data_IF_665667823189
#
_entry.id   IF_665667823189
#
_cell.length_a   1.000
_cell.length_b   1.000
_cell.length_c   1.000
_cell.angle_alpha   90.00
_cell.angle_beta   90.00
_cell.angle_gamma   90.00
#
_symmetry.space_group_name_H-M   'P 1'
#
loop_
_entity.id
_entity.type
_entity.pdbx_description
1 polymer ?
#
# COMPACT_ATOMS: atom_id res chain seq x y z
N UNK A 1 6.60 22.80 4.70
CA UNK A 1 6.41 24.24 4.20
C UNK A 1 5.40 24.48 3.66
N UNK A 2 4.82 25.30 4.13
CA UNK A 2 3.28 25.47 3.54
C UNK A 2 3.22 26.35 2.28
N UNK A 3 2.97 26.20 1.04
CA UNK A 3 2.97 26.69 -0.27
C UNK A 3 1.33 27.23 -0.61
N UNK A 4 0.80 28.52 -0.80
CA UNK A 4 -0.05 28.87 -0.87
C UNK A 4 0.05 29.08 -2.82
N UNK A 5 -0.93 28.10 -2.90
CA UNK A 5 -1.46 28.18 -4.62
C UNK A 5 -2.82 28.82 -5.01
N UNK A 6 -2.97 29.25 -6.25
CA UNK A 6 -4.73 29.20 -6.59
C UNK A 6 -5.63 28.40 -6.46
N UNK A 7 -5.57 27.75 -6.46
CA UNK A 7 -5.94 25.55 -6.11
C UNK A 7 -6.46 25.69 -4.62
N UNK A 8 -5.53 26.44 -3.61
CA UNK A 8 -5.35 26.08 -2.69
C UNK A 8 -3.76 25.55 -1.49
N UNK A 9 -3.90 25.24 -0.28
CA UNK A 9 -2.77 25.09 0.35
C UNK A 9 -2.50 24.00 0.38
N UNK A 10 -0.76 23.96 0.02
CA UNK A 10 -0.31 22.25 0.01
C UNK A 10 0.78 22.40 0.41
N UNK A 11 1.02 21.43 0.97
CA UNK A 11 2.16 20.94 2.19
C UNK A 11 3.55 20.34 1.20
N UNK A 12 4.82 20.80 1.37
CA UNK A 12 5.65 20.51 0.78
C UNK A 12 6.78 20.03 1.47
N UNK A 13 7.80 19.20 0.90
CA UNK A 13 9.02 18.99 1.63
C UNK A 13 10.04 19.40 0.58
N UNK A 14 10.97 20.37 1.31
CA UNK A 14 12.20 21.22 0.50
C UNK A 14 13.12 20.46 0.57
N UNK A 15 13.80 19.77 -0.41
CA UNK A 15 15.41 19.95 0.10
C UNK A 15 16.04 20.82 -1.05
N UNK A 16 16.81 21.27 -0.59
CA UNK A 16 17.67 22.26 -1.64
C UNK A 16 19.72 21.82 -1.47
N UNK A 17 20.48 22.06 -2.38
CA UNK A 17 21.85 22.05 -2.58
C UNK A 17 21.98 23.01 -3.23
N UNK A 18 23.21 24.13 -2.22
CA UNK A 18 23.94 24.82 -3.42
C UNK A 18 24.72 24.55 -4.70
N UNK A 19 24.32 25.73 -5.45
CA UNK A 19 25.40 24.76 -6.72
C UNK A 19 26.75 26.30 -6.58
N UNK A 20 28.19 26.24 -6.28
CA UNK A 20 29.08 26.50 -6.76
C UNK A 20 29.33 27.06 -7.73
N UNK A 21 30.03 28.21 -8.02
CA UNK A 21 31.35 28.16 -9.33
C UNK A 21 32.32 28.01 -8.96
N UNK A 22 32.76 28.19 -10.15
CA UNK A 22 34.87 27.04 -10.49
C UNK A 22 35.58 28.10 -9.19
N UNK A 23 35.17 28.86 -8.95
CA UNK A 23 35.93 30.12 -7.98
C UNK A 23 35.08 30.39 -6.03
N UNK A 24 34.58 28.93 -6.00
CA UNK A 24 33.83 28.44 -4.82
C UNK A 24 33.13 29.38 -4.04
N UNK A 25 32.34 30.59 -5.22
CA UNK A 25 31.30 31.34 -4.60
C UNK A 25 30.00 30.70 -5.12
N UNK A 26 28.91 30.62 -4.20
CA UNK A 26 27.91 30.68 -4.00
C UNK A 26 27.05 31.24 -5.16
N UNK A 27 26.50 30.48 -6.58
CA UNK A 27 26.08 31.14 -7.71
C UNK A 27 25.01 30.61 -7.80
N UNK A 28 24.28 30.02 -7.09
CA UNK A 28 22.86 29.76 -6.98
C UNK A 28 22.82 28.11 -6.16
N UNK A 29 21.18 28.27 -6.29
CA UNK A 29 20.78 26.77 -5.69
C UNK A 29 20.06 26.14 -6.22
N UNK A 30 19.95 25.06 -6.13
CA UNK A 30 18.55 24.20 -6.76
C UNK A 30 17.69 23.92 -5.12
N UNK A 31 16.35 23.80 -5.73
CA UNK A 31 15.57 23.65 -4.53
C UNK A 31 14.63 23.07 -5.09
N UNK A 32 14.30 21.38 -5.12
CA UNK A 32 13.64 20.39 -4.98
C UNK A 32 12.03 20.62 -4.11
N UNK A 33 11.15 20.72 -4.62
CA UNK A 33 9.77 20.63 -3.57
C UNK A 33 9.26 19.27 -4.42
N UNK A 34 9.00 18.80 -3.18
CA UNK A 34 7.85 17.89 -3.37
C UNK A 34 6.89 17.89 -2.65
N UNK A 35 5.42 17.72 -3.46
CA UNK A 35 4.24 18.01 -2.68
C UNK A 35 3.61 16.60 -1.35
N UNK A 36 3.89 16.86 -0.45
CA UNK A 36 3.25 16.11 0.64
C UNK A 36 1.89 14.94 0.13
N UNK A 37 0.89 15.73 -0.94
CA UNK A 37 0.05 15.24 -1.38
C UNK A 37 -0.01 13.79 -2.48
N UNK A 38 1.23 14.17 -2.77
CA UNK A 38 1.41 13.07 -3.81
C UNK A 38 2.37 12.45 -3.28
N UNK A 39 2.79 11.52 -2.39
CA UNK A 39 3.82 10.95 -1.41
C UNK A 39 2.49 10.54 -0.99
N UNK A 40 1.23 11.36 -0.03
CA UNK A 40 -0.09 10.17 0.31
C UNK A 40 -0.90 10.07 -0.44
N UNK A 41 -0.84 11.00 -2.18
CA UNK A 41 -1.86 10.29 -3.33
C UNK A 41 -1.01 8.79 -3.44
N UNK A 42 0.25 8.82 -3.99
CA UNK A 42 0.60 7.43 -4.35
C UNK A 42 0.17 6.20 -3.21
N UNK A 43 0.77 6.99 -1.73
CA UNK A 43 0.51 5.84 -0.62
C UNK A 43 -1.05 5.48 -0.62
N UNK A 44 -1.96 6.31 -0.70
CA UNK A 44 -3.26 6.20 -0.71
C UNK A 44 -4.50 5.61 -1.35
N UNK A 45 -3.32 5.58 -3.32
CA UNK A 45 -4.35 5.19 -4.45
C UNK A 45 -3.42 3.68 -4.18
N UNK A 46 -3.22 3.33 -3.34
CA UNK A 46 -2.76 2.02 -3.31
C UNK A 46 -3.20 1.13 -2.22
N UNK A 47 -3.87 2.03 -1.03
CA UNK A 47 -4.86 0.65 -0.50
C UNK A 47 -5.82 1.36 -1.64
N UNK A 48 -6.30 0.81 -2.50
CA UNK A 48 -7.48 0.13 -3.34
C UNK A 48 -8.93 -0.32 -2.66
N UNK A 49 -9.58 0.23 -1.68
CA UNK A 49 -10.35 -0.24 -0.60
C UNK A 49 -11.53 -1.18 -1.12
N UNK A 50 -11.39 -1.27 -2.76
CA UNK A 50 -12.49 -1.71 -3.89
C UNK A 50 -11.20 -2.86 -4.42
N UNK A 51 -11.78 -4.16 -4.51
CA UNK A 51 -11.29 -4.85 -5.62
C UNK A 51 -12.21 -4.92 -6.74
N UNK A 52 -11.47 -4.55 -7.83
CA UNK A 52 -12.08 -3.92 -8.88
C UNK A 52 -11.84 -5.19 -9.88
N UNK A 53 -11.13 -6.07 -9.94
CA UNK A 53 -10.59 -7.78 -10.62
C UNK A 53 -11.35 -8.71 -10.19
N UNK A 54 -11.82 -9.43 -11.26
CA UNK A 54 -12.61 -10.91 -10.60
C UNK A 54 -11.94 -11.68 -11.67
N UNK A 55 -11.96 -13.39 -11.22
CA UNK A 55 -11.90 -13.95 -11.79
C UNK A 55 -11.48 -14.23 -13.63
N UNK A 56 -12.71 -14.07 -14.17
CA UNK A 56 -12.71 -13.50 -16.03
C UNK A 56 -12.05 -12.41 -16.28
N UNK A 57 -11.16 -11.70 -15.32
CA UNK A 57 -10.36 -10.57 -15.85
C UNK A 57 -8.75 -11.55 -15.71
N UNK A 58 -8.48 -12.69 -15.42
CA UNK A 58 -7.28 -13.27 -15.60
C UNK A 58 -7.15 -14.10 -16.80
N UNK A 59 -6.68 -13.48 -17.59
CA UNK A 59 -5.91 -14.26 -18.97
C UNK A 59 -4.96 -15.28 -18.92
N UNK A 60 -5.17 -16.01 -19.22
CA UNK A 60 -4.72 -17.37 -19.22
C UNK A 60 -5.40 -18.69 -19.95
N UNK A 61 -5.28 -19.64 -20.59
CA UNK A 61 -5.64 -20.43 -21.39
C UNK A 61 -5.51 -21.81 -20.72
N UNK A 62 -3.72 -21.44 -20.19
CA UNK A 62 -3.25 -22.80 -20.16
C UNK A 62 -3.86 -23.77 -18.89
N UNK A 63 -3.58 -25.27 -18.76
CA UNK A 63 -4.24 -25.96 -18.14
C UNK A 63 -4.29 -25.54 -16.48
N UNK A 64 -2.70 -25.40 -16.44
CA UNK A 64 -2.22 -24.79 -14.85
C UNK A 64 -2.87 -23.66 -14.59
N UNK A 65 -2.84 -22.59 -15.05
CA UNK A 65 -3.98 -21.30 -14.91
C UNK A 65 -5.39 -22.07 -14.55
N UNK A 66 -5.91 -22.61 -15.46
CA UNK A 66 -7.63 -22.71 -14.69
C UNK A 66 -7.71 -23.92 -13.84
N UNK A 67 -6.39 -24.73 -13.77
CA UNK A 67 -6.90 -25.25 -12.22
C UNK A 67 -6.72 -24.20 -11.20
N UNK A 68 -5.90 -23.27 -11.35
CA UNK A 68 -5.41 -22.16 -10.08
C UNK A 68 -6.70 -21.60 -9.79
N UNK A 69 -7.67 -21.00 -11.28
CA UNK A 69 -8.75 -20.02 -11.29
C UNK A 69 -9.78 -21.26 -10.61
N UNK A 70 -9.82 -22.52 -10.82
CA UNK A 70 -10.63 -23.27 -10.29
C UNK A 70 -10.47 -23.34 -8.65
N UNK A 71 -9.59 -23.88 -7.98
CA UNK A 71 -8.65 -24.07 -6.90
C UNK A 71 -9.23 -22.60 -5.69
N UNK A 72 -9.13 -21.57 -6.67
CA UNK A 72 -9.38 -19.93 -6.14
C UNK A 72 -10.60 -19.88 -5.74
N UNK A 73 -11.85 -20.50 -6.72
CA UNK A 73 -12.88 -19.98 -6.63
C UNK A 73 -13.61 -20.87 -5.59
N UNK A 74 -12.97 -21.96 -5.44
CA UNK A 74 -13.43 -22.85 -4.19
C UNK A 74 -13.30 -22.16 -3.05
N UNK A 75 -11.39 -21.68 -2.59
CA UNK A 75 -11.13 -20.96 -1.52
C UNK A 75 -12.06 -19.93 -1.22
N UNK A 76 -12.20 -18.72 -1.82
CA UNK A 76 -13.47 -17.92 -1.61
C UNK A 76 -14.30 -18.06 -1.25
N UNK A 77 -15.19 -19.16 -1.42
CA UNK A 77 -16.03 -19.40 -0.76
C UNK A 77 -15.96 -19.82 1.04
N UNK A 78 -14.90 -20.01 1.43
CA UNK A 78 -14.60 -19.98 2.64
C UNK A 78 -14.11 -19.12 3.47
N UNK A 79 -13.90 -18.84 5.09
CA UNK A 79 -13.60 -17.95 5.65
C UNK A 79 -11.83 -17.94 6.29
N UNK A 80 -11.50 -19.13 5.35
CA UNK A 80 -9.67 -19.30 5.72
C UNK A 80 -8.84 -18.11 5.49
N UNK A 81 -7.77 -18.38 5.85
CA UNK A 81 -6.82 -17.59 5.30
C UNK A 81 -6.24 -18.15 4.42
N UNK A 82 -5.85 -17.79 3.15
CA UNK A 82 -5.19 -17.91 2.01
C UNK A 82 -3.95 -17.57 1.62
N UNK A 83 -3.48 -18.75 1.36
CA UNK A 83 -1.58 -18.16 0.72
C UNK A 83 -1.38 -18.38 -0.59
N UNK A 84 -1.17 -16.95 -1.27
CA UNK A 84 -1.15 -16.78 -2.48
C UNK A 84 0.45 -17.24 -3.34
N UNK A 85 0.69 -18.10 -3.68
CA UNK A 85 2.51 -18.77 -4.13
C UNK A 85 2.39 -18.43 -5.32
N UNK A 86 3.59 -17.36 -5.63
CA UNK A 86 3.89 -17.97 -7.10
C UNK A 86 5.47 -16.76 -7.52
N UNK A 87 6.02 -16.68 -8.32
CA UNK A 87 6.76 -15.84 -8.47
C UNK A 87 7.10 -14.45 -8.45
N UNK A 88 7.72 -13.41 -8.84
CA UNK A 88 7.34 -12.01 -8.58
C UNK A 88 6.40 -11.84 -10.37
N UNK A 89 5.53 -10.85 -10.39
CA UNK A 89 4.88 -10.81 -11.72
C UNK A 89 3.49 -11.65 -11.89
N UNK A 90 3.49 -12.60 -11.56
CA UNK A 90 2.70 -13.90 -11.78
C UNK A 90 1.36 -13.08 -11.61
N UNK A 91 1.00 -12.07 -11.12
CA UNK A 91 -0.13 -11.47 -11.20
C UNK A 91 -0.95 -12.33 -10.28
N UNK A 92 -0.33 -12.29 -8.86
CA UNK A 92 -0.91 -12.77 -7.62
C UNK A 92 -2.07 -11.45 -7.29
N UNK A 93 -2.15 -10.52 -6.99
CA UNK A 93 -2.64 -9.29 -6.61
C UNK A 93 -4.31 -9.55 -7.43
N UNK A 94 -4.00 -9.97 -8.60
CA UNK A 94 -5.37 -10.11 -9.63
C UNK A 94 -5.90 -11.46 -9.01
N UNK A 95 -5.68 -12.41 -8.36
CA UNK A 95 -6.19 -13.41 -7.99
C UNK A 95 -6.51 -13.00 -6.30
N UNK A 96 -5.86 -12.46 -5.46
CA UNK A 96 -6.36 -11.95 -4.49
C UNK A 96 -7.45 -10.81 -4.13
N UNK A 97 -7.55 -10.02 -5.36
CA UNK A 97 -8.90 -8.94 -5.98
C UNK A 97 -10.14 -10.01 -6.18
N UNK A 98 -9.98 -10.87 -7.12
CA UNK A 98 -10.89 -12.03 -7.42
C UNK A 98 -11.24 -12.99 -6.90
N UNK A 99 -10.54 -13.61 -5.43
CA UNK A 99 -11.09 -14.16 -4.19
C UNK A 99 -12.48 -13.25 -3.27
N UNK A 100 -11.56 -12.23 -3.37
CA UNK A 100 -12.25 -11.12 -2.40
C UNK A 100 -13.71 -11.03 -3.18
N UNK A 101 -13.59 -10.49 -4.59
CA UNK A 101 -15.07 -10.31 -5.27
C UNK A 101 -15.48 -11.49 -5.41
N UNK A 102 -15.41 -12.57 -4.97
CA UNK A 102 -16.24 -13.84 -4.75
C UNK A 102 -16.36 -14.90 -3.45
N UNK A 103 -15.60 -14.07 -2.52
CA UNK A 103 -16.18 -14.05 -1.25
C UNK A 103 -17.33 -13.68 -0.25
N UNK A 104 -18.18 -14.51 0.97
CA UNK A 104 -19.14 -13.89 1.13
C UNK A 104 -18.68 -12.52 1.99
N UNK A 105 -17.55 -11.59 1.92
CA UNK A 105 -17.07 -10.27 2.14
C UNK A 105 -16.94 -9.48 1.29
N UNK A 106 -17.24 -10.02 -0.27
CA UNK A 106 -17.46 -8.97 -1.11
C UNK A 106 -17.69 -7.39 -0.99
N UNK A 107 -18.41 -7.44 0.02
CA UNK A 107 -19.90 -6.03 -0.02
C UNK A 107 -18.64 -5.18 1.37
N UNK A 108 -17.76 -5.98 2.15
CA UNK A 108 -16.58 -5.41 2.96
C UNK A 108 -15.45 -4.85 2.34
N UNK A 109 -14.47 -3.96 2.85
CA UNK A 109 -13.76 -3.37 2.59
C UNK A 109 -12.10 -4.53 1.84
N UNK A 110 -11.64 -4.34 0.52
CA UNK A 110 -10.46 -4.86 0.25
C UNK A 110 -8.98 -4.15 0.37
N UNK A 111 -8.42 -4.27 1.54
CA UNK A 111 -7.31 -3.37 2.27
C UNK A 111 -5.93 -4.02 1.37
N UNK A 112 -5.27 -3.56 0.36
CA UNK A 112 -3.96 -4.18 0.06
C UNK A 112 -2.64 -3.46 0.46
N UNK A 113 -1.73 -4.19 0.99
CA UNK A 113 -0.51 -3.68 1.80
C UNK A 113 0.61 -4.29 0.85
N UNK A 114 1.75 -3.84 0.62
CA UNK A 114 3.09 -4.26 -0.31
C UNK A 114 3.89 -4.42 1.08
N UNK A 115 4.08 -5.39 1.91
CA UNK A 115 5.29 -5.62 3.32
C UNK A 115 6.63 -4.74 2.54
N UNK A 116 7.01 -5.29 1.42
CA UNK A 116 8.57 -5.22 1.19
C UNK A 116 8.53 -3.53 0.56
N UNK A 117 7.51 -2.52 0.69
CA UNK A 117 7.78 -1.41 0.04
C UNK A 117 7.42 -0.22 1.57
N UNK A 118 7.50 -0.75 2.29
CA UNK A 118 7.40 -0.61 4.27
C UNK A 118 8.47 -0.68 4.74
N UNK A 119 8.94 0.49 5.18
CA UNK A 119 10.07 0.69 6.52
C UNK A 119 10.00 -0.51 7.27
N UNK A 120 10.82 -1.09 7.46
CA UNK A 120 10.92 -2.21 8.46
C UNK A 120 10.23 -2.08 10.41
N UNK A 121 11.03 -0.39 10.85
CA UNK A 121 10.15 0.05 11.69
C UNK A 121 9.26 0.82 11.54
N UNK A 122 7.92 0.48 10.34
CA UNK A 122 7.13 1.46 10.08
C UNK A 122 5.92 0.62 10.43
N UNK A 123 6.40 -0.79 9.97
CA UNK A 123 5.34 -1.96 9.67
C UNK A 123 4.22 -1.80 10.61
N UNK A 124 4.72 -2.16 12.26
CA UNK A 124 3.92 -2.62 13.12
C UNK A 124 2.68 -1.17 13.51
N UNK A 125 3.36 0.29 13.12
CA UNK A 125 2.43 1.13 13.32
C UNK A 125 1.62 0.87 11.82
N UNK A 126 1.65 0.80 10.73
CA UNK A 126 1.13 0.71 9.27
C UNK A 126 -0.12 -0.26 9.90
N UNK A 127 -0.06 -1.42 10.43
CA UNK A 127 -0.48 -2.45 10.35
C UNK A 127 -1.96 -2.35 11.45
N UNK A 128 -1.28 -2.14 12.47
CA UNK A 128 -2.05 -1.47 13.94
C UNK A 128 -2.31 -0.33 14.14
N UNK A 129 -1.82 0.67 13.40
CA UNK A 129 -1.92 2.03 14.39
C UNK A 129 -1.15 2.58 14.90
N UNK A 130 -1.95 3.98 15.56
CA UNK A 130 -0.84 3.99 16.66
C UNK A 130 -2.21 5.43 17.06
N UNK A 131 -1.99 5.33 18.55
CA UNK A 131 -2.45 6.97 19.45
C UNK A 131 -1.25 7.96 19.40
N UNK A 132 -2.20 9.06 19.79
CA UNK A 132 -1.52 10.41 19.69
C UNK A 132 -0.45 10.05 20.72
N UNK A 133 0.77 10.79 20.08
CA UNK A 133 1.81 10.78 21.48
C UNK A 133 2.67 9.54 21.69
N UNK A 134 2.18 8.35 20.49
CA UNK A 134 2.69 7.06 20.90
C UNK A 134 4.22 7.19 20.66
N UNK A 135 4.86 7.88 19.41
CA UNK A 135 6.36 8.51 19.60
C UNK A 135 6.53 9.60 19.41
N UNK A 136 7.72 10.31 19.07
CA UNK A 136 8.23 11.45 18.94
C UNK A 136 8.17 11.37 17.24
N UNK A 137 7.60 12.67 16.93
CA UNK A 137 6.76 12.46 15.40
C UNK A 137 5.65 12.11 15.38
N UNK A 138 4.91 11.27 16.29
CA UNK A 138 3.68 11.12 16.07
C UNK A 138 2.29 12.13 15.55
N UNK A 139 1.42 11.82 14.28
CA UNK A 139 0.23 13.03 14.35
C UNK A 139 -0.28 13.27 15.23
N UNK A 140 -0.81 14.35 15.45
CA UNK A 140 -1.97 14.50 16.84
C UNK A 140 -3.47 13.89 16.02
N UNK A 141 -4.25 13.24 16.89
CA UNK A 141 -4.81 12.20 16.72
C UNK A 141 -4.68 10.89 16.26
N UNK A 142 -3.51 10.44 16.42
CA UNK A 142 -3.45 9.27 15.73
C UNK A 142 -3.50 8.55 14.44
N UNK A 143 -3.19 7.36 14.28
CA UNK A 143 -3.39 6.54 12.84
C UNK A 143 -4.45 5.46 12.90
N UNK A 144 -5.17 5.15 11.99
CA UNK A 144 -6.09 4.17 12.29
C UNK A 144 -5.25 2.85 11.71
N UNK A 145 -5.06 1.99 11.83
CA UNK A 145 -4.41 0.55 11.25
C UNK A 145 -5.25 -0.14 9.92
N UNK A 146 -4.23 -0.77 9.19
CA UNK A 146 -4.49 -1.60 8.35
C UNK A 146 -5.85 -2.47 8.25
N UNK A 147 -5.71 -3.44 10.23
CA UNK A 147 -6.75 -4.17 10.21
C UNK A 147 -7.96 -3.50 10.32
N UNK A 148 -7.90 -2.62 10.98
CA UNK A 148 -9.00 -1.63 11.22
C UNK A 148 -9.76 -1.58 9.99
N UNK A 149 -9.10 -0.88 9.07
CA UNK A 149 -9.53 -0.63 7.74
C UNK A 149 -10.09 -1.63 7.18
N UNK A 150 -9.74 -2.86 6.86
CA UNK A 150 -10.24 -3.68 6.46
C UNK A 150 -11.22 -4.69 7.03
N UNK A 151 -11.96 -4.40 8.70
CA UNK A 151 -13.03 -4.94 9.46
C UNK A 151 -14.09 -5.14 8.40
N UNK A 152 -14.46 -6.51 8.18
CA UNK A 152 -15.53 -6.77 7.66
C UNK A 152 -15.19 -7.14 6.07
N UNK A 153 -14.24 -6.80 6.11
CA UNK A 153 -13.77 -7.26 4.46
C UNK A 153 -12.71 -8.58 4.52
N UNK A 154 -11.24 -7.93 3.79
CA UNK A 154 -9.91 -8.88 3.25
C UNK A 154 -8.77 -7.79 3.21
N UNK A 155 -8.16 -8.21 4.37
CA UNK A 155 -6.47 -7.54 4.32
C UNK A 155 -5.22 -8.82 3.00
N UNK A 156 -5.24 -7.98 2.18
CA UNK A 156 -4.31 -8.78 1.50
C UNK A 156 -2.64 -8.46 1.47
N UNK A 157 -1.99 -8.86 2.42
CA UNK A 157 -0.83 -9.16 2.91
C UNK A 157 0.33 -9.41 1.28
N UNK A 158 0.93 -8.37 0.49
CA UNK A 158 2.09 -8.62 -0.51
C UNK A 158 3.19 -8.69 0.27
N UNK A 159 3.92 -10.05 -0.35
CA UNK A 159 5.23 -10.15 -0.07
C UNK A 159 5.49 -10.33 1.46
N UNK A 160 4.70 -10.96 2.42
CA UNK A 160 4.53 -11.32 3.57
C UNK A 160 5.83 -11.62 3.97
N UNK A 161 6.70 -12.19 3.50
CA UNK A 161 8.46 -12.94 3.48
C UNK A 161 8.77 -11.74 4.33
N UNK A 162 8.82 -10.64 3.56
CA UNK A 162 9.92 -9.32 3.81
C UNK A 162 9.47 -9.04 5.06
N UNK A 163 8.48 -9.30 5.88
CA UNK A 163 7.99 -8.82 7.51
C UNK A 163 9.10 -9.05 8.42
N UNK A 164 9.27 -8.13 9.31
CA UNK A 164 10.15 -8.38 10.48
C UNK A 164 9.55 -9.65 11.29
N UNK A 165 10.89 -10.18 11.40
CA UNK A 165 10.29 -11.29 12.74
C UNK A 165 9.39 -10.89 13.75
N UNK A 166 9.89 -10.11 14.68
CA UNK A 166 9.52 -9.19 15.66
C UNK A 166 7.96 -8.97 15.78
N UNK A 167 7.29 -9.11 14.02
CA UNK A 167 5.88 -8.97 13.85
C UNK A 167 5.20 -10.05 13.31
N UNK A 168 5.93 -11.25 13.00
CA UNK A 168 5.23 -12.40 12.57
C UNK A 168 4.48 -13.15 13.62
#
# INVERSE_FOLDING_TARGET
>A
MLLDCPTGRVHCLASGQPSHDDKGSITGGIIVLHSIDRVHRLVNSVCGTRAELNFDDIIGLSHPIKETVKLARVAASTMSNMMLQGESGTGKEIFAQAIHNHSPRCQGPFVAINCGAIPRELIGSELFGYVDGAFTGARRGGKAGKFEMAAGGTLFLDEIGDMPLDQQ
#
